data_IF_872454835280
#
_entry.id   IF_872454835280
#
_cell.length_a   1.000
_cell.length_b   1.000
_cell.length_c   1.000
_cell.angle_alpha   90.00
_cell.angle_beta   90.00
_cell.angle_gamma   90.00
#
_symmetry.space_group_name_H-M   'P 1'
#
loop_
_entity.id
_entity.type
_entity.pdbx_description
1 polymer ?
#
# COMPACT_ATOMS: atom_id res chain seq x y z
N UNK A 1 16.51 13.66 -4.29
CA UNK A 1 15.46 13.18 -5.08
C UNK A 1 14.01 13.14 -3.84
N UNK A 2 12.87 14.33 -4.27
CA UNK A 2 11.53 14.79 -3.09
C UNK A 2 10.95 13.40 -3.35
N UNK A 3 10.24 12.94 -2.75
CA UNK A 3 9.55 11.40 -2.63
C UNK A 3 8.13 11.55 -2.66
N UNK A 4 7.22 11.69 -3.86
CA UNK A 4 6.09 12.45 -3.72
C UNK A 4 4.92 11.31 -3.02
N UNK A 5 3.97 11.97 -2.43
CA UNK A 5 2.72 11.23 -2.37
C UNK A 5 2.49 9.76 -3.27
N UNK A 6 2.77 10.23 -4.45
CA UNK A 6 2.35 9.24 -5.60
C UNK A 6 3.50 8.19 -5.54
N UNK A 7 4.54 8.60 -5.25
CA UNK A 7 5.43 7.17 -5.21
C UNK A 7 5.07 6.22 -4.18
N UNK A 8 4.69 7.14 -2.56
CA UNK A 8 4.36 6.27 -1.57
C UNK A 8 3.51 5.37 -2.06
N UNK A 9 2.46 5.64 -2.34
CA UNK A 9 0.87 5.07 -2.96
C UNK A 9 1.94 3.69 -4.07
N UNK A 10 2.36 4.06 -4.85
CA UNK A 10 2.96 3.33 -5.80
C UNK A 10 3.31 2.22 -5.31
N UNK A 11 4.74 2.54 -4.21
CA UNK A 11 5.55 1.33 -3.39
C UNK A 11 4.53 0.41 -2.57
N UNK A 12 3.56 0.97 -2.06
CA UNK A 12 2.51 -0.48 -0.99
C UNK A 12 1.92 -0.36 -1.91
N UNK A 13 1.41 0.02 -3.30
CA UNK A 13 0.60 -1.16 -3.74
C UNK A 13 1.25 -2.33 -4.77
N UNK A 14 2.29 -2.25 -5.54
CA UNK A 14 3.18 -2.90 -6.07
C UNK A 14 4.10 -3.98 -5.12
N UNK A 15 3.99 -3.62 -3.93
CA UNK A 15 4.28 -4.51 -2.75
C UNK A 15 3.55 -5.60 -2.29
N UNK A 16 2.41 -4.87 -2.52
CA UNK A 16 0.85 -5.59 -1.90
C UNK A 16 0.67 -6.56 -3.10
N UNK A 17 0.98 -6.11 -4.25
CA UNK A 17 0.15 -7.09 -5.53
C UNK A 17 1.27 -8.08 -5.64
N UNK A 18 2.18 -8.08 -5.29
CA UNK A 18 3.86 -8.98 -5.52
C UNK A 18 3.65 -9.80 -4.53
N UNK A 19 3.03 -9.85 -3.24
CA UNK A 19 3.24 -10.54 -1.97
C UNK A 19 1.60 -11.11 -1.97
N UNK A 20 0.70 -10.88 -3.15
CA UNK A 20 -0.23 -11.13 -3.06
C UNK A 20 -1.49 -11.42 -2.06
N UNK A 21 -1.60 -10.11 -1.50
CA UNK A 21 -2.24 -9.97 0.01
C UNK A 21 -3.45 -9.00 -0.43
N UNK A 22 -4.77 -9.79 -0.19
CA UNK A 22 -6.07 -9.56 -0.95
C UNK A 22 -6.96 -9.74 0.51
N UNK A 23 -7.87 -9.12 0.63
CA UNK A 23 -9.06 -9.38 1.08
C UNK A 23 -8.64 -9.83 2.91
N UNK A 24 -8.32 -8.75 3.65
CA UNK A 24 -7.51 -9.48 5.04
C UNK A 24 -6.91 -10.42 4.68
N UNK A 25 -5.73 -10.85 4.29
CA UNK A 25 -4.64 -11.45 4.14
C UNK A 25 -3.68 -10.74 5.36
N UNK A 26 -3.09 -11.53 6.22
CA UNK A 26 -1.89 -11.57 7.21
C UNK A 26 -0.95 -10.40 5.80
N UNK A 27 -0.25 -9.57 6.71
CA UNK A 27 0.88 -8.33 5.57
C UNK A 27 1.31 -8.10 7.20
N UNK A 28 2.60 -8.43 6.98
CA UNK A 28 3.83 -8.12 7.89
C UNK A 28 4.48 -6.48 7.41
N UNK A 29 4.35 -5.73 7.95
CA UNK A 29 4.76 -4.19 8.06
C UNK A 29 4.75 -3.94 7.01
N UNK A 30 3.68 -2.82 5.69
CA UNK A 30 3.21 -2.55 4.63
C UNK A 30 4.66 -1.48 4.12
N UNK A 31 5.40 -0.77 5.55
CA UNK A 31 6.60 0.06 5.54
C UNK A 31 7.84 -0.69 5.57
N UNK A 32 7.92 -1.54 5.71
CA UNK A 32 8.57 -2.71 5.94
C UNK A 32 9.58 -2.78 4.11
N UNK A 33 10.98 -2.02 4.69
CA UNK A 33 11.64 -1.76 3.53
C UNK A 33 11.75 -0.54 2.39
N UNK A 34 11.04 0.61 3.28
CA UNK A 34 11.26 1.73 2.54
C UNK A 34 12.19 2.62 3.20
N UNK A 35 12.57 3.64 2.12
CA UNK A 35 13.60 4.48 3.22
C UNK A 35 13.33 5.12 4.38
N UNK A 36 14.63 4.82 5.09
CA UNK A 36 14.50 5.65 6.68
C UNK A 36 13.70 6.98 6.60
N UNK A 37 13.71 7.53 5.78
CA UNK A 37 13.13 9.20 5.93
C UNK A 37 11.42 8.78 5.12
N UNK A 38 11.05 8.22 4.79
CA UNK A 38 9.81 8.05 4.49
C UNK A 38 9.28 6.98 5.31
N UNK A 39 9.75 6.19 6.54
CA UNK A 39 9.16 5.40 7.36
C UNK A 39 8.65 6.32 9.24
N UNK A 40 7.41 6.86 8.96
CA UNK A 40 6.49 7.69 10.21
C UNK A 40 6.21 8.69 9.57
N UNK A 41 6.92 9.74 8.40
CA UNK A 41 7.01 10.32 7.96
C UNK A 41 5.45 10.73 7.30
N UNK A 42 5.29 12.30 7.47
CA UNK A 42 3.49 12.67 7.13
C UNK A 42 3.13 12.40 6.09
N UNK A 43 3.74 12.19 4.72
CA UNK A 43 3.50 11.85 3.45
C UNK A 43 3.63 10.29 3.14
N UNK A 44 3.62 9.71 4.01
CA UNK A 44 3.72 8.13 4.26
C UNK A 44 2.29 8.25 4.82
N UNK A 45 1.73 8.95 5.76
CA UNK A 45 0.86 8.42 6.49
C UNK A 45 -0.39 8.84 6.00
N UNK A 46 -0.05 10.40 5.04
CA UNK A 46 -1.39 10.79 3.78
C UNK A 46 -1.39 9.54 2.74
N UNK A 47 -0.15 9.19 2.28
CA UNK A 47 -0.84 8.30 0.93
C UNK A 47 -1.61 6.91 1.95
N UNK A 48 -1.23 6.26 2.81
CA UNK A 48 -1.89 5.33 3.55
C UNK A 48 -3.35 5.74 4.01
N UNK A 49 -4.04 7.10 4.07
CA UNK A 49 -4.94 7.50 4.81
C UNK A 49 -6.11 7.58 2.75
N UNK A 50 -5.06 8.44 2.09
CA UNK A 50 -5.79 8.49 0.67
C UNK A 50 -6.31 6.83 0.08
N UNK A 51 -5.04 5.91 0.54
CA UNK A 51 -5.27 4.92 -0.45
C UNK A 51 -6.72 3.63 0.62
N UNK A 52 -6.75 3.90 1.73
CA UNK A 52 -7.81 3.69 2.52
C UNK A 52 -8.94 4.30 1.99
N UNK A 53 -8.86 5.83 2.36
CA UNK A 53 -10.13 6.51 1.83
C UNK A 53 -10.90 6.04 0.38
N UNK A 54 -9.74 6.02 -0.71
CA UNK A 54 -10.44 4.99 -2.27
C UNK A 54 -10.99 3.66 -1.85
N UNK A 55 -10.53 3.12 -0.99
CA UNK A 55 -11.21 2.09 -0.63
C UNK A 55 -10.19 0.88 -1.48
N UNK A 56 -8.71 1.18 -1.61
CA UNK A 56 -7.56 0.62 -1.98
C UNK A 56 -7.35 -0.70 -1.19
N UNK A 57 -6.94 -0.33 -0.07
CA UNK A 57 -6.17 -0.98 0.74
C UNK A 57 -7.47 -1.21 1.70
N UNK A 58 -7.52 -2.25 2.87
CA UNK A 58 -8.42 -2.47 3.61
C UNK A 58 -7.64 -2.98 4.93
N UNK A 59 -8.11 -1.69 5.95
CA UNK A 59 -7.16 -2.46 7.66
C UNK A 59 -7.35 -3.33 7.88
N UNK A 60 -6.64 -4.34 8.50
CA UNK A 60 -7.63 -5.43 9.11
C UNK A 60 -6.75 -5.80 10.77
N UNK A 61 -7.24 -5.53 12.05
CA UNK A 61 -6.75 -5.61 13.41
C UNK A 61 -6.40 -7.02 13.53
N UNK A 62 -5.38 -7.43 13.81
CA UNK A 62 -4.54 -8.75 14.04
C UNK A 62 -3.31 -8.61 15.36
N UNK A 63 -3.47 -9.17 16.08
CA UNK A 63 -2.26 -8.95 17.56
C UNK A 63 -2.16 -8.22 17.78
N UNK A 64 -3.51 -7.10 17.83
CA UNK A 64 -2.76 -5.72 18.47
C UNK A 64 -2.36 -4.86 17.22
N UNK A 65 -2.03 -5.33 15.89
CA UNK A 65 -0.87 -4.64 14.99
C UNK A 65 -2.01 -4.40 13.60
N UNK A 66 -2.28 -2.89 13.18
CA UNK A 66 -2.74 -2.91 12.03
C UNK A 66 -2.32 -3.21 10.51
N UNK A 67 -2.63 -4.42 9.97
CA UNK A 67 -2.72 -4.98 8.84
C UNK A 67 -2.93 -4.55 8.01
N UNK A 68 -2.40 -4.10 6.21
CA UNK A 68 -3.72 -4.10 5.27
C UNK A 68 -2.83 -4.75 3.90
N UNK A 69 -4.10 -5.37 3.36
CA UNK A 69 -4.09 -5.68 2.67
C UNK A 69 -4.93 -5.09 1.37
N UNK A 70 -4.25 -5.29 -0.33
CA UNK A 70 -5.65 -4.93 -1.65
C UNK A 70 -7.33 -5.18 -1.10
N UNK A 71 -8.21 -4.54 -1.85
CA UNK A 71 -9.76 -4.86 -1.91
C UNK A 71 -9.73 -5.47 -2.83
N UNK A 72 -10.17 -6.92 -2.78
CA UNK A 72 -10.62 -7.62 -3.85
C UNK A 72 -11.85 -7.12 -4.75
N UNK A 73 -12.34 -6.34 -4.54
CA UNK A 73 -13.38 -5.51 -4.85
C UNK A 73 -12.76 -4.36 -5.94
N UNK A 74 -11.79 -3.64 -5.37
CA UNK A 74 -10.60 -2.88 -6.65
C UNK A 74 -9.92 -3.74 -7.78
N UNK A 75 -10.21 -4.84 -7.79
CA UNK A 75 -8.77 -5.91 -8.75
C UNK A 75 -7.80 -5.23 -9.60
N UNK A 76 -9.17 -5.39 -10.60
CA UNK A 76 -8.86 -4.60 -12.07
C UNK A 76 -7.97 -3.15 -11.86
N UNK A 77 -8.81 -2.09 -10.97
CA UNK A 77 -8.04 -0.80 -11.19
C UNK A 77 -6.89 -0.43 -10.47
N UNK A 78 -6.32 -1.74 -9.50
CA UNK A 78 -5.40 -1.74 -8.43
C UNK A 78 -4.17 -2.48 -9.76
N UNK A 79 -4.65 -3.64 -10.19
CA UNK A 79 -3.69 -4.14 -11.17
C UNK A 79 -3.35 -3.46 -12.42
N UNK A 80 -4.43 -2.81 -12.88
CA UNK A 80 -4.13 -1.96 -13.99
C UNK A 80 -3.04 -0.87 -13.79
N UNK A 81 -3.47 -0.46 -12.53
CA UNK A 81 -2.29 0.62 -11.93
C UNK A 81 -0.90 0.07 -11.27
N UNK A 82 -0.62 -0.92 -11.01
CA UNK A 82 0.30 -2.05 -11.19
C UNK A 82 0.73 -2.19 -12.08
N UNK A 83 0.11 -2.60 -13.62
CA UNK A 83 1.06 -2.77 -15.09
C UNK A 83 1.30 -1.80 -15.30
N UNK A 84 0.65 -0.42 -15.47
CA UNK A 84 0.92 1.24 -15.44
C UNK A 84 2.45 0.81 -15.21
N UNK A 85 2.50 0.66 -13.66
CA UNK A 85 3.67 1.62 -12.55
C UNK A 85 5.03 0.79 -12.75
N UNK A 86 4.70 -0.78 -12.49
CA UNK A 86 5.37 -1.85 -12.25
C UNK A 86 6.52 -2.11 -13.41
N UNK A 87 6.49 -1.23 -14.81
CA UNK A 87 7.60 -1.55 -15.48
C UNK A 87 8.35 -0.17 -15.50
N UNK A 88 8.32 0.90 -14.74
CA UNK A 88 9.40 1.99 -14.52
C UNK A 88 10.61 1.52 -13.71
#
# INVERSE_FOLDING_TARGET
MVCTKHDVKKRIIIKLVRWRKWGGSHTENIIGGMPSHLVGAKVTKQAIKELEGDEWIIPAMKTGEIHYSLNPQKTDEILGFYEKYSKE
#
